data_IF_351459722187
#
_entry.id   IF_351459722187
#
_cell.length_a   1.000
_cell.length_b   1.000
_cell.length_c   1.000
_cell.angle_alpha   90.00
_cell.angle_beta   90.00
_cell.angle_gamma   90.00
#
_symmetry.space_group_name_H-M   'P 1'
#
loop_
_entity.id
_entity.type
_entity.pdbx_description
1 polymer ?
#
# COMPACT_ATOMS: atom_id res chain seq x y z
N UNK A 1 9.88 17.34 -12.97
CA UNK A 1 9.94 16.23 -12.81
C UNK A 1 9.92 14.83 -13.84
N UNK A 2 10.26 14.24 -14.74
CA UNK A 2 9.30 13.22 -15.33
C UNK A 2 10.38 11.57 -14.94
N UNK A 3 9.62 11.24 -13.65
CA UNK A 3 10.53 9.29 -13.64
C UNK A 3 10.12 8.95 -14.82
N UNK A 4 11.39 8.63 -15.47
CA UNK A 4 11.07 7.47 -16.67
C UNK A 4 10.50 6.27 -16.37
N UNK A 5 10.24 5.36 -17.24
CA UNK A 5 9.77 3.92 -16.86
C UNK A 5 11.35 3.17 -16.58
N UNK A 6 11.03 2.17 -15.79
CA UNK A 6 12.01 1.23 -15.59
C UNK A 6 12.21 0.22 -16.46
N UNK A 7 13.37 0.13 -16.92
CA UNK A 7 13.37 -1.01 -17.70
C UNK A 7 13.72 -2.80 -17.40
N UNK A 8 13.35 -3.50 -18.41
CA UNK A 8 13.45 -4.87 -16.98
C UNK A 8 14.93 -5.30 -16.52
N UNK A 9 16.00 -4.81 -16.59
CA UNK A 9 16.88 -5.04 -16.13
C UNK A 9 17.16 -4.21 -14.59
N UNK A 10 16.35 -3.15 -14.49
CA UNK A 10 16.51 -2.27 -13.85
C UNK A 10 15.70 -3.03 -12.62
N UNK A 11 13.91 -2.83 -13.31
CA UNK A 11 13.27 -4.05 -12.46
C UNK A 11 13.86 -5.30 -11.66
N UNK A 12 14.24 -6.10 -12.16
CA UNK A 12 15.25 -7.43 -11.86
C UNK A 12 16.10 -6.70 -10.71
N UNK A 13 16.78 -5.98 -10.75
CA UNK A 13 17.96 -5.17 -10.17
C UNK A 13 17.26 -4.71 -8.88
N UNK A 14 16.07 -3.90 -8.93
CA UNK A 14 15.39 -3.11 -8.29
C UNK A 14 14.42 -4.50 -7.11
N UNK A 15 13.94 -5.69 -7.25
CA UNK A 15 13.34 -6.58 -7.30
C UNK A 15 14.52 -7.45 -5.87
N UNK A 16 15.65 -7.53 -6.91
CA UNK A 16 16.56 -7.95 -5.66
C UNK A 16 17.26 -7.37 -4.52
N UNK A 17 17.37 -6.40 -5.08
CA UNK A 17 17.86 -5.77 -3.57
C UNK A 17 16.58 -5.18 -2.73
N UNK A 18 15.16 -5.02 -3.15
CA UNK A 18 14.63 -4.98 -1.95
C UNK A 18 14.48 -6.35 -1.14
N UNK A 19 13.95 -7.29 -1.88
CA UNK A 19 13.91 -8.44 -1.25
C UNK A 19 15.61 -8.95 -0.46
N UNK A 20 16.79 -8.62 -0.54
CA UNK A 20 18.01 -8.65 -0.06
C UNK A 20 17.98 -7.58 1.59
N UNK A 21 17.05 -6.42 0.96
CA UNK A 21 17.11 -5.05 2.34
C UNK A 21 15.71 -6.04 3.20
N UNK A 22 15.15 -6.21 2.78
CA UNK A 22 13.94 -6.86 3.94
C UNK A 22 14.59 -8.15 4.56
N UNK A 23 15.18 -8.98 3.83
CA UNK A 23 15.21 -9.74 4.45
C UNK A 23 16.28 -9.79 5.48
N UNK A 24 17.41 -9.13 5.23
CA UNK A 24 18.48 -9.00 6.14
C UNK A 24 17.50 -7.79 7.41
N UNK A 25 16.80 -7.41 7.28
CA UNK A 25 16.06 -6.10 8.18
C UNK A 25 15.94 -6.98 9.52
N UNK A 26 14.18 -8.69 8.70
CA UNK A 26 13.80 -9.41 9.56
C UNK A 26 14.58 -10.90 9.95
N UNK A 27 15.61 -10.94 9.56
CA UNK A 27 16.19 -12.30 9.63
C UNK A 27 18.16 -11.76 10.14
N UNK A 28 18.44 -10.56 9.76
CA UNK A 28 20.04 -10.82 10.14
C UNK A 28 20.58 -10.45 8.70
N UNK A 29 22.03 -10.45 8.92
CA UNK A 29 22.92 -10.97 7.46
C UNK A 29 22.96 -12.53 7.72
N UNK A 30 22.90 -13.58 6.58
CA UNK A 30 23.91 -14.31 6.53
C UNK A 30 22.85 -15.18 5.40
N UNK A 31 24.09 -16.41 5.07
CA UNK A 31 23.56 -17.35 3.63
C UNK A 31 22.63 -17.79 3.60
N UNK A 32 21.87 -17.89 4.49
CA UNK A 32 20.52 -18.59 4.79
C UNK A 32 19.43 -17.61 4.25
N UNK A 33 20.05 -16.37 4.81
CA UNK A 33 19.20 -14.75 4.32
C UNK A 33 19.36 -14.54 2.84
N UNK A 34 20.07 -14.44 2.04
CA UNK A 34 20.78 -14.25 0.99
C UNK A 34 19.79 -15.26 0.00
N UNK A 35 20.18 -16.61 0.59
CA UNK A 35 19.13 -17.71 -0.39
C UNK A 35 17.77 -17.42 0.00
N UNK A 36 17.24 -16.98 0.54
CA UNK A 36 15.49 -16.61 1.16
C UNK A 36 15.42 -15.37 -0.24
N UNK A 37 16.58 -14.31 -0.01
CA UNK A 37 16.03 -13.30 -0.76
C UNK A 37 16.29 -13.29 -2.22
N UNK A 38 17.11 -14.21 -2.58
CA UNK A 38 17.39 -15.26 -3.71
C UNK A 38 16.23 -15.35 -4.25
N UNK A 39 15.31 -16.68 -3.80
CA UNK A 39 13.95 -17.15 -4.05
C UNK A 39 13.20 -15.98 -4.12
N UNK A 40 12.79 -15.35 -3.04
CA UNK A 40 11.78 -14.30 -3.41
C UNK A 40 12.21 -13.49 -4.72
N UNK A 41 12.64 -13.12 -5.06
CA UNK A 41 13.53 -12.49 -5.80
C UNK A 41 13.23 -13.43 -7.15
N UNK A 42 13.47 -14.68 -7.71
CA UNK A 42 12.73 -15.49 -8.49
C UNK A 42 11.46 -15.67 -8.63
N UNK A 43 11.23 -16.04 -7.19
CA UNK A 43 9.60 -15.83 -6.99
C UNK A 43 8.35 -14.64 -8.02
N UNK A 44 9.02 -13.83 -7.56
CA UNK A 44 8.22 -12.23 -7.99
C UNK A 44 8.27 -12.49 -9.56
N UNK A 45 9.85 -12.33 -10.00
CA UNK A 45 9.90 -12.42 -11.96
C UNK A 45 9.21 -13.35 -12.48
N UNK A 46 8.86 -14.68 -11.68
CA UNK A 46 8.17 -15.59 -12.37
C UNK A 46 6.68 -15.44 -12.84
N UNK A 47 6.28 -14.47 -11.71
CA UNK A 47 4.64 -13.98 -11.74
C UNK A 47 4.57 -12.75 -12.64
N UNK A 48 5.88 -11.84 -12.94
CA UNK A 48 5.99 -11.00 -13.47
C UNK A 48 5.82 -11.45 -15.01
N UNK A 49 6.53 -12.49 -15.25
CA UNK A 49 6.55 -12.89 -16.74
C UNK A 49 4.92 -13.28 -17.25
N UNK A 50 4.04 -13.89 -16.35
CA UNK A 50 2.97 -13.92 -17.02
C UNK A 50 2.36 -13.32 -17.81
N UNK A 51 1.46 -13.53 -18.74
CA UNK A 51 0.33 -12.81 -19.76
C UNK A 51 0.05 -11.87 -19.24
N UNK A 52 -0.45 -11.52 -18.26
CA UNK A 52 -1.54 -10.62 -17.27
C UNK A 52 -0.18 -8.98 -16.80
N UNK A 53 0.87 -9.33 -16.89
CA UNK A 53 2.18 -8.66 -16.21
C UNK A 53 2.47 -8.27 -17.82
N UNK A 54 3.10 -8.96 -18.42
CA UNK A 54 3.83 -8.62 -19.85
C UNK A 54 3.36 -8.41 -20.86
N UNK A 55 2.05 -8.82 -21.63
CA UNK A 55 1.55 -8.65 -22.40
C UNK A 55 0.14 -7.51 -22.31
N UNK A 56 -0.30 -8.20 -20.93
CA UNK A 56 -1.84 -7.24 -20.19
C UNK A 56 -2.07 -5.80 -19.57
N UNK A 57 -3.37 -5.61 -19.26
CA UNK A 57 -3.35 -4.20 -18.74
C UNK A 57 -2.28 -4.14 -17.56
N UNK A 58 -2.09 -4.90 -16.80
CA UNK A 58 -0.93 -4.56 -15.84
C UNK A 58 0.86 -4.19 -16.11
N UNK A 59 1.07 -4.61 -17.53
CA UNK A 59 2.60 -4.62 -17.92
C UNK A 59 3.10 -3.10 -17.72
N UNK A 60 2.38 -2.54 -17.43
CA UNK A 60 2.52 -1.24 -17.21
C UNK A 60 3.26 -1.00 -15.62
N UNK A 61 2.68 -1.69 -15.00
CA UNK A 61 3.39 -1.38 -13.11
C UNK A 61 4.63 -2.04 -13.04
N UNK A 62 5.24 -2.79 -13.25
CA UNK A 62 6.35 -3.29 -13.19
C UNK A 62 7.59 -1.71 -13.51
N UNK A 63 7.06 -1.58 -14.39
CA UNK A 63 8.33 0.00 -14.96
C UNK A 63 8.30 0.75 -14.18
N UNK A 64 6.90 1.67 -13.16
CA UNK A 64 6.71 1.78 -12.46
C UNK A 64 7.44 2.48 -10.98
N UNK A 65 8.59 2.65 -10.54
CA UNK A 65 9.01 1.78 -9.15
C UNK A 65 7.96 2.01 -7.76
N UNK A 66 6.98 3.12 -7.92
CA UNK A 66 6.19 2.75 -6.69
C UNK A 66 5.24 1.81 -6.94
N UNK A 67 4.58 1.48 -8.19
CA UNK A 67 3.78 0.08 -8.25
C UNK A 67 4.69 -0.92 -7.84
N UNK A 68 6.08 -1.22 -8.42
CA UNK A 68 6.96 -2.00 -8.33
C UNK A 68 6.99 -2.46 -6.84
N UNK A 69 7.53 -1.26 -5.64
CA UNK A 69 7.38 -0.88 -4.32
C UNK A 69 6.12 -2.37 -4.14
N UNK A 70 4.95 -2.04 -4.76
CA UNK A 70 3.62 -2.59 -3.99
C UNK A 70 3.66 -4.09 -4.82
N UNK A 71 3.76 -4.16 -5.70
CA UNK A 71 4.08 -5.43 -5.94
C UNK A 71 5.14 -6.14 -5.17
N UNK A 72 5.98 -5.80 -4.96
CA UNK A 72 7.24 -6.39 -4.10
C UNK A 72 6.53 -6.58 -2.32
N UNK A 73 5.87 -5.69 -1.98
CA UNK A 73 5.02 -5.96 -0.91
C UNK A 73 4.06 -6.86 -0.71
N UNK A 74 3.10 -6.79 -2.08
CA UNK A 74 2.16 -7.78 -1.49
C UNK A 74 2.49 -9.12 -2.21
N UNK A 75 3.46 -9.24 -3.04
CA UNK A 75 4.01 -10.69 -3.05
C UNK A 75 4.78 -10.95 -1.81
N UNK A 76 5.51 -10.41 -0.73
CA UNK A 76 6.06 -10.66 0.21
C UNK A 76 5.17 -11.01 0.97
N UNK A 77 3.90 -11.01 1.21
CA UNK A 77 2.84 -10.85 1.96
C UNK A 77 2.25 -12.48 1.22
N UNK A 78 1.25 -12.10 0.41
CA UNK A 78 0.81 -13.39 0.04
C UNK A 78 1.62 -14.68 -0.63
N UNK A 79 2.81 -13.70 -1.33
CA UNK A 79 3.84 -15.03 -2.40
C UNK A 79 2.83 -15.10 -3.78
N UNK A 80 1.80 -14.47 -3.82
CA UNK A 80 0.96 -14.47 -5.17
C UNK A 80 0.44 -13.09 -5.61
N UNK A 81 0.45 -12.40 -6.76
CA UNK A 81 -0.21 -11.49 -7.06
C UNK A 81 -1.60 -11.26 -7.91
N UNK A 82 -2.64 -10.26 -7.25
CA UNK A 82 -3.85 -10.70 -8.40
C UNK A 82 -3.63 -10.16 -9.38
N UNK A 83 -4.67 -10.51 -9.84
CA UNK A 83 -4.56 -10.19 -11.61
C UNK A 83 -5.19 -9.55 -11.97
N UNK A 84 -5.76 -8.06 -11.33
CA UNK A 84 -6.38 -7.07 -11.44
C UNK A 84 -6.03 -5.94 -10.63
N UNK A 85 -5.94 -4.72 -11.15
CA UNK A 85 -5.30 -3.36 -10.81
C UNK A 85 -6.21 -2.79 -9.48
N UNK A 86 -7.48 -3.25 -9.34
CA UNK A 86 -8.14 -2.80 -8.43
C UNK A 86 -8.09 -3.60 -6.84
N UNK A 87 -7.82 -5.04 -7.52
CA UNK A 87 -7.11 -5.82 -6.38
C UNK A 87 -5.89 -5.86 -5.68
N UNK A 88 -5.05 -5.40 -6.84
CA UNK A 88 -3.24 -5.05 -6.19
C UNK A 88 -3.93 -3.69 -5.54
N UNK A 89 -3.93 -2.75 -5.78
CA UNK A 89 -4.33 -1.76 -4.88
C UNK A 89 -5.35 -1.91 -3.21
N UNK A 90 -6.22 -2.69 -3.64
CA UNK A 90 -7.20 -2.93 -2.15
C UNK A 90 -5.91 -3.69 -1.15
N UNK A 91 -5.31 -4.57 -1.82
CA UNK A 91 -4.40 -5.14 -1.03
C UNK A 91 -3.16 -4.35 -0.31
N UNK A 92 -2.82 -3.09 -1.43
CA UNK A 92 -1.67 -2.28 -0.53
C UNK A 92 -2.17 -1.81 0.03
N UNK A 93 -3.55 -0.88 -0.10
CA UNK A 93 -4.10 0.38 1.20
C UNK A 93 -4.16 -0.85 2.37
N UNK A 94 -4.91 -1.83 2.82
CA UNK A 94 -5.19 -2.61 3.33
C UNK A 94 -4.10 -2.97 4.65
N UNK A 95 -2.74 -3.27 3.38
CA UNK A 95 -1.22 -3.47 4.15
C UNK A 95 -0.81 -2.37 5.13
N UNK A 96 -0.99 -0.52 4.32
CA UNK A 96 -0.65 0.24 4.46
C UNK A 96 -1.53 0.44 6.04
N UNK A 97 -2.61 0.56 6.27
CA UNK A 97 -3.67 0.74 7.02
C UNK A 97 -3.45 -0.31 8.13
N UNK A 98 -2.83 -1.71 7.87
CA UNK A 98 -2.64 -2.40 8.89
C UNK A 98 -1.49 -1.88 9.66
N UNK A 99 -0.22 -1.76 9.16
CA UNK A 99 1.01 -1.27 9.54
C UNK A 99 0.81 0.03 9.96
N UNK A 100 0.06 0.68 9.79
CA UNK A 100 -0.15 1.89 10.54
C UNK A 100 -0.93 1.90 12.00
N UNK A 101 -1.74 1.09 11.51
CA UNK A 101 -2.67 0.82 13.27
C UNK A 101 -1.69 0.19 14.25
N UNK A 102 -0.61 -0.63 13.57
CA UNK A 102 0.57 -1.10 14.63
C UNK A 102 1.55 -0.22 15.00
N UNK A 103 2.02 0.48 14.21
CA UNK A 103 2.92 1.93 14.46
C UNK A 103 2.21 2.77 15.61
N UNK A 104 0.74 2.95 15.06
CA UNK A 104 0.04 3.76 16.15
C UNK A 104 -0.11 3.50 17.55
N UNK A 105 -0.19 1.73 17.66
CA UNK A 105 -0.37 1.07 18.98
C UNK A 105 0.90 0.93 19.85
N UNK A 106 1.81 0.74 19.18
CA UNK A 106 2.76 1.21 19.81
C UNK A 106 3.21 2.62 20.40
N UNK A 107 2.42 4.03 19.98
CA UNK A 107 2.84 4.85 20.28
C UNK A 107 1.64 5.32 21.35
N UNK A 108 1.19 4.24 21.84
CA UNK A 108 -0.20 4.70 22.72
C UNK A 108 -1.41 5.59 22.46
N UNK A 109 -1.20 5.97 21.26
CA UNK A 109 -2.04 6.96 20.73
C UNK A 109 -3.47 6.87 20.26
N UNK A 110 -4.08 5.85 20.00
CA UNK A 110 -5.46 4.93 19.70
C UNK A 110 -5.50 3.96 19.78
N UNK A 111 -7.09 3.45 20.77
CA UNK A 111 -7.56 2.49 21.42
C UNK A 111 -8.32 2.10 20.35
N UNK A 112 -8.69 2.52 19.67
CA UNK A 112 -9.67 1.85 18.55
C UNK A 112 -10.16 1.89 17.30
N UNK A 113 -8.92 2.19 16.40
CA UNK A 113 -8.90 2.33 15.04
C UNK A 113 -9.18 1.15 14.29
N UNK A 114 -10.80 0.80 13.66
CA UNK A 114 -10.92 0.10 12.71
C UNK A 114 -10.92 -0.46 11.18
N UNK A 115 -10.04 -1.09 10.82
CA UNK A 115 -8.86 -1.21 9.78
C UNK A 115 -10.54 -0.72 8.40
N UNK A 116 -11.07 -1.37 8.99
CA UNK A 116 -12.81 -0.99 7.82
C UNK A 116 -13.15 0.34 7.54
N UNK A 117 -13.48 0.73 8.50
CA UNK A 117 -13.56 2.18 8.74
C UNK A 117 -12.56 3.12 7.96
N UNK A 118 -11.47 2.62 8.47
CA UNK A 118 -10.26 3.29 7.97
C UNK A 118 -10.45 3.53 6.26
N UNK A 119 -10.41 1.90 5.67
CA UNK A 119 -10.28 1.83 4.22
C UNK A 119 -11.78 2.24 3.80
N UNK A 120 -12.79 2.87 4.21
CA UNK A 120 -13.95 3.16 3.95
C UNK A 120 -13.96 4.57 3.82
N UNK A 121 -13.01 5.61 4.90
CA UNK A 121 -12.84 7.07 4.82
C UNK A 121 -11.64 7.07 3.81
N UNK A 122 -10.91 6.47 3.80
CA UNK A 122 -9.98 6.13 2.20
C UNK A 122 -10.50 6.48 1.35
N UNK A 123 -11.59 5.42 0.97
CA UNK A 123 -12.13 5.66 -0.11
C UNK A 123 -13.25 6.61 -0.68
N UNK A 124 -13.91 7.34 0.69
CA UNK A 124 -14.93 8.76 0.77
C UNK A 124 -13.41 10.20 0.08
N UNK A 125 -12.72 9.97 0.92
CA UNK A 125 -11.77 11.12 0.56
C UNK A 125 -11.07 10.77 -0.50
N UNK A 126 -10.66 9.84 -1.21
CA UNK A 126 -10.37 9.64 -2.77
C UNK A 126 -11.22 9.63 -3.98
N UNK A 127 -12.54 9.47 -3.54
CA UNK A 127 -13.78 9.55 -3.99
C UNK A 127 -13.78 11.71 -4.40
N UNK A 128 -14.11 11.74 -3.29
CA UNK A 128 -13.95 13.54 -3.14
C UNK A 128 -12.78 14.02 -3.87
N UNK A 129 -11.56 13.73 -3.39
CA UNK A 129 -10.35 14.28 -4.22
C UNK A 129 -10.70 14.41 -6.03
N UNK A 130 -11.27 13.21 -6.27
CA UNK A 130 -11.55 12.65 -7.86
C UNK A 130 -12.46 13.80 -8.46
N UNK A 131 -13.44 14.50 -7.83
CA UNK A 131 -14.34 15.10 -8.20
C UNK A 131 -14.04 16.12 -7.96
N UNK A 132 -12.67 17.11 -7.10
CA UNK A 132 -12.56 18.23 -7.57
C UNK A 132 -11.10 18.28 -8.91
N UNK A 133 -12.17 18.85 -9.80
CA UNK A 133 -11.39 19.08 -11.00
C UNK A 133 -10.46 20.00 -10.79
N UNK A 134 -8.82 19.37 -11.75
CA UNK A 134 -7.54 19.98 -11.52
C UNK A 134 -7.09 20.29 -10.31
N UNK A 135 -7.32 19.79 -9.21
CA UNK A 135 -5.95 19.54 -7.96
C UNK A 135 -5.67 18.86 -7.85
N UNK A 136 -4.45 18.98 -7.52
CA UNK A 136 -3.30 17.85 -7.20
C UNK A 136 -2.99 17.88 -5.88
N UNK A 137 -3.27 18.69 -5.19
CA UNK A 137 -2.81 19.12 -3.46
C UNK A 137 -4.44 19.36 -2.38
N UNK A 138 -4.33 18.96 -1.42
CA UNK A 138 -5.31 19.63 -0.44
C UNK A 138 -4.90 19.96 1.00
N UNK A 139 -5.45 20.41 1.54
CA UNK A 139 -5.26 21.50 2.82
C UNK A 139 -5.39 19.69 3.61
N UNK A 140 -4.89 20.06 5.14
CA UNK A 140 -5.58 18.75 5.97
C UNK A 140 -6.95 19.97 6.56
N UNK A 141 -7.47 20.78 6.40
CA UNK A 141 -8.52 21.53 6.66
C UNK A 141 -9.48 21.37 6.00
N UNK A 142 -9.45 20.90 4.65
CA UNK A 142 -10.03 21.00 3.64
C UNK A 142 -10.73 19.24 3.46
N UNK A 143 -9.87 18.46 4.11
CA UNK A 143 -9.77 17.24 3.73
C UNK A 143 -10.60 16.67 5.34
N UNK A 144 -10.51 17.46 6.63
CA UNK A 144 -10.81 17.07 8.14
C UNK A 144 -12.23 17.07 7.46
N UNK A 145 -13.60 17.78 7.25
CA UNK A 145 -14.26 17.85 7.21
C UNK A 145 -15.21 16.57 6.18
N UNK A 146 -14.74 15.98 5.08
CA UNK A 146 -14.93 15.13 3.88
C UNK A 146 -14.22 13.80 5.30
N UNK A 147 -13.13 13.56 5.75
CA UNK A 147 -12.89 12.13 6.49
C UNK A 147 -14.25 11.82 8.01
N UNK A 148 -14.16 13.06 9.01
CA UNK A 148 -14.97 13.43 9.67
C UNK A 148 -17.09 12.81 9.43
N UNK A 149 -17.04 13.49 8.05
CA UNK A 149 -18.16 13.00 7.82
C UNK A 149 -18.61 11.16 7.42
N UNK A 150 -17.23 11.01 6.35
CA UNK A 150 -17.58 9.41 6.21
C UNK A 150 -17.19 8.82 6.99
N UNK A 151 -16.83 9.02 8.41
CA UNK A 151 -16.42 8.19 9.75
C UNK A 151 -17.53 8.29 10.21
N UNK A 152 -18.84 9.18 10.01
CA UNK A 152 -19.86 9.09 10.79
C UNK A 152 -20.78 8.38 10.30
N UNK A 153 -20.94 8.35 8.78
CA UNK A 153 -21.82 7.33 7.81
C UNK A 153 -21.48 6.21 8.18
N UNK A 154 -20.11 5.71 8.09
CA UNK A 154 -19.30 4.32 8.77
C UNK A 154 -19.89 3.84 9.62
N UNK A 155 -20.03 4.36 11.04
CA UNK A 155 -20.35 4.15 11.93
C UNK A 155 -22.01 5.06 12.54
N UNK A 156 -23.18 4.73 12.16
CA UNK A 156 -23.81 5.34 12.17
C UNK A 156 -24.58 5.54 14.20
N UNK A 157 -23.58 4.70 14.96
CA UNK A 157 -24.29 4.27 16.41
C UNK A 157 -22.89 4.66 17.37
N UNK A 158 -21.55 5.46 16.67
CA UNK A 158 -20.71 5.86 17.49
C UNK A 158 -20.39 7.50 17.62
N UNK A 159 -21.56 7.59 18.15
CA UNK A 159 -21.78 8.92 19.27
C UNK A 159 -20.48 9.28 19.33
N UNK A 160 -19.92 10.46 18.59
CA UNK A 160 -18.63 11.13 19.45
C UNK A 160 -19.23 11.94 20.62
N UNK A 161 -19.25 11.15 21.96
CA UNK A 161 -19.34 11.92 23.15
C UNK A 161 -18.43 13.29 23.21
N UNK A 162 -19.62 14.42 23.24
CA UNK A 162 -19.37 15.63 23.61
C UNK A 162 -19.28 15.29 24.99
N UNK A 163 -17.94 15.11 25.79
CA UNK A 163 -18.09 15.19 27.08
C UNK A 163 -17.49 16.60 26.98
N UNK A 164 -17.50 17.68 27.93
CA UNK A 164 -17.17 18.44 28.83
C UNK A 164 -15.69 19.43 28.70
N UNK A 165 -16.27 20.50 28.16
CA UNK A 165 -15.18 21.38 28.42
C UNK A 165 -16.49 22.49 29.25
N UNK A 166 -16.47 22.25 30.71
CA UNK A 166 -16.97 23.59 31.57
C UNK A 166 -14.97 23.74 32.33
#
# INVERSE_FOLDING_TARGET
FHVKPLNPEQVAEFVDHWYRAVCRRIHGAGDATEERAAGLTRSLMDLLQQPEYRIGRLRELPANPLMLTILCVVHHQDRNLPRRRADLYAKCVRGLVEHWRKEMRDLQQVSAFDPEAAEGVLSSVAWWLHEQENRTSQTLEELGPVATRALADLAPGAGLGRDGVE
#
